data_IF_157687413252
#
_entry.id   IF_157687413252
#
_cell.length_a   1.000
_cell.length_b   1.000
_cell.length_c   1.000
_cell.angle_alpha   90.00
_cell.angle_beta   90.00
_cell.angle_gamma   90.00
#
_symmetry.space_group_name_H-M   'P 1'
#
loop_
_entity.id
_entity.type
_entity.pdbx_description
1 polymer ?
#
# COMPACT_ATOMS: atom_id res chain seq x y z
N UNK A 1 29.51 -3.99 17.67
CA UNK A 1 29.11 -4.06 19.54
C UNK A 1 27.67 -3.43 19.69
N UNK A 2 26.44 -3.98 19.17
CA UNK A 2 25.59 -3.69 20.18
C UNK A 2 25.29 -2.62 20.85
N UNK A 3 23.89 -1.84 20.47
CA UNK A 3 22.55 -1.84 20.60
C UNK A 3 21.44 -1.78 19.35
N UNK A 4 20.55 -2.43 19.46
CA UNK A 4 19.73 -3.15 20.37
C UNK A 4 17.97 -2.11 20.66
N UNK A 5 18.13 -1.96 19.17
CA UNK A 5 16.26 -0.63 19.41
C UNK A 5 15.33 -1.58 18.95
N UNK A 6 14.98 -2.43 19.95
CA UNK A 6 13.56 -3.44 19.78
C UNK A 6 12.66 -2.73 20.25
N UNK A 7 12.42 -1.55 19.48
CA UNK A 7 11.05 -0.58 19.86
C UNK A 7 10.34 -0.01 18.77
N UNK A 8 11.33 -0.79 17.07
CA UNK A 8 10.91 -0.24 16.30
C UNK A 8 9.24 -0.21 15.69
N UNK A 9 8.98 -1.77 15.59
CA UNK A 9 7.70 -2.02 14.86
C UNK A 9 6.91 -1.86 15.50
N UNK A 10 7.20 -1.91 16.85
CA UNK A 10 5.85 -1.76 17.95
C UNK A 10 5.31 -0.55 18.34
N UNK A 11 6.16 0.62 18.37
CA UNK A 11 6.48 1.85 18.14
C UNK A 11 5.76 2.62 17.28
N UNK A 12 5.92 2.47 16.01
CA UNK A 12 5.17 2.55 14.74
C UNK A 12 3.40 2.10 14.96
N UNK A 13 3.79 0.74 15.30
CA UNK A 13 2.18 0.19 15.30
C UNK A 13 1.58 1.00 16.22
N UNK A 14 1.91 1.43 17.05
CA UNK A 14 1.14 2.38 18.46
C UNK A 14 0.71 3.71 17.54
N UNK A 15 1.76 4.37 16.92
CA UNK A 15 1.59 5.32 16.11
C UNK A 15 0.59 5.20 15.28
N UNK A 16 0.48 4.42 14.40
CA UNK A 16 -0.19 4.10 13.44
C UNK A 16 -1.56 3.87 13.83
N UNK A 17 -1.94 3.18 15.09
CA UNK A 17 -2.96 2.96 15.66
C UNK A 17 -3.96 4.23 15.93
N UNK A 18 -2.85 4.66 16.73
CA UNK A 18 -3.02 6.26 17.44
C UNK A 18 -4.11 7.06 16.39
N UNK A 19 -3.15 7.21 15.22
CA UNK A 19 -3.31 8.05 14.07
C UNK A 19 -4.85 7.67 13.08
N UNK A 20 -5.18 6.12 13.40
CA UNK A 20 -6.66 5.47 12.70
C UNK A 20 -7.62 5.96 13.70
N UNK A 21 -7.36 5.85 15.17
CA UNK A 21 -8.12 6.39 15.97
C UNK A 21 -8.76 7.52 16.28
N UNK A 22 -7.73 9.09 15.66
CA UNK A 22 -7.74 10.09 15.18
C UNK A 22 -8.48 10.69 13.92
N UNK A 23 -8.62 9.54 12.97
CA UNK A 23 -9.07 9.71 11.55
C UNK A 23 -7.98 11.00 10.84
N UNK A 24 -6.80 10.25 11.54
CA UNK A 24 -5.19 11.37 10.30
C UNK A 24 -4.51 9.63 9.65
N UNK A 25 -5.76 10.13 8.51
CA UNK A 25 -4.96 8.96 7.70
C UNK A 25 -4.05 9.31 6.92
N UNK A 26 -3.66 10.77 6.39
CA UNK A 26 -2.60 10.63 6.11
C UNK A 26 -0.98 10.27 6.77
N UNK A 27 -1.08 10.65 8.08
CA UNK A 27 -0.19 10.10 9.18
C UNK A 27 -0.32 8.88 9.09
N UNK A 28 -1.07 8.23 9.07
CA UNK A 28 -1.63 6.45 9.21
C UNK A 28 -0.52 6.10 8.18
N UNK A 29 -0.55 6.48 7.13
CA UNK A 29 0.22 5.91 6.16
C UNK A 29 1.80 5.91 6.00
N UNK A 30 1.90 7.28 6.44
CA UNK A 30 2.85 7.47 7.19
C UNK A 30 3.92 6.27 7.41
N UNK A 31 3.44 6.20 8.67
CA UNK A 31 3.76 5.09 9.35
C UNK A 31 3.54 3.62 8.89
N UNK A 32 2.47 3.22 7.98
CA UNK A 32 2.64 2.07 7.24
C UNK A 32 3.88 1.90 6.83
N UNK A 33 4.42 3.02 5.96
CA UNK A 33 5.42 2.86 5.08
C UNK A 33 6.59 2.31 6.08
N UNK A 34 6.94 3.05 7.32
CA UNK A 34 7.98 3.00 8.41
C UNK A 34 7.87 1.72 8.58
N UNK A 35 6.78 0.72 8.98
CA UNK A 35 6.59 -0.57 9.21
C UNK A 35 6.75 -0.99 8.26
N UNK A 36 7.10 -1.43 6.71
CA UNK A 36 7.04 -1.72 6.27
C UNK A 36 8.43 -2.48 5.61
N UNK A 37 9.14 -0.93 5.66
CA UNK A 37 10.78 -1.16 5.88
C UNK A 37 11.29 -1.64 7.00
N UNK A 38 10.97 -1.84 8.12
CA UNK A 38 11.05 -2.11 9.22
C UNK A 38 11.30 -3.77 8.88
N UNK A 39 10.16 -4.01 8.80
CA UNK A 39 10.02 -5.56 8.14
C UNK A 39 10.73 -6.01 6.98
N UNK A 40 10.87 -5.35 6.28
CA UNK A 40 11.64 -5.48 5.24
C UNK A 40 13.21 -5.71 5.04
N UNK A 41 13.64 -4.70 5.99
CA UNK A 41 15.04 -4.94 6.63
C UNK A 41 15.41 -6.32 7.72
N UNK A 42 13.95 -6.43 8.17
CA UNK A 42 14.27 -7.89 8.90
C UNK A 42 13.87 -8.77 7.80
N UNK A 43 13.83 -9.29 6.74
CA UNK A 43 13.57 -9.83 5.53
C UNK A 43 12.16 -10.88 5.74
N UNK A 44 11.18 -10.05 6.49
CA UNK A 44 9.70 -10.72 6.59
C UNK A 44 8.85 -9.92 5.37
N UNK A 45 9.17 -10.14 4.33
CA UNK A 45 9.06 -10.04 2.67
C UNK A 45 7.21 -9.99 3.11
N UNK A 46 6.77 -11.24 2.55
CA UNK A 46 5.22 -11.41 2.79
C UNK A 46 4.36 -10.28 3.44
N UNK A 47 4.79 -10.25 5.21
CA UNK A 47 4.48 -8.85 5.95
C UNK A 47 4.79 -7.57 5.52
N UNK A 48 5.74 -7.20 5.19
CA UNK A 48 6.10 -6.03 4.40
C UNK A 48 5.30 -5.92 2.91
N UNK A 49 4.74 -7.12 2.30
CA UNK A 49 4.01 -7.12 1.15
C UNK A 49 3.09 -6.35 1.45
N UNK A 50 1.85 -6.59 2.87
CA UNK A 50 0.83 -6.66 3.14
C UNK A 50 0.95 -5.25 2.99
N UNK A 51 1.78 -4.47 3.95
CA UNK A 51 1.32 -3.25 4.44
C UNK A 51 2.15 -2.68 3.47
N UNK A 52 2.89 -2.51 2.24
CA UNK A 52 2.91 -1.69 0.95
C UNK A 52 1.43 -2.06 0.15
N UNK A 53 0.70 -3.68 0.38
CA UNK A 53 -0.42 -3.53 -0.75
C UNK A 53 -1.70 -2.23 0.20
N UNK A 54 -1.11 -1.89 1.52
CA UNK A 54 -2.33 -1.10 2.27
C UNK A 54 -2.27 0.32 2.09
N UNK A 55 -0.76 0.65 2.09
CA UNK A 55 -0.18 2.06 1.67
C UNK A 55 -1.08 1.99 0.43
N UNK A 56 -0.82 1.55 -0.89
CA UNK A 56 -1.21 1.52 -2.30
C UNK A 56 -2.59 2.07 -2.65
N UNK A 57 -3.35 1.27 -1.60
CA UNK A 57 -4.78 1.28 -1.75
C UNK A 57 -5.07 2.83 -1.24
N UNK A 58 -4.61 2.50 -0.15
CA UNK A 58 -5.15 4.42 0.38
C UNK A 58 -4.33 5.38 -0.80
N UNK A 59 -3.30 5.69 -1.04
CA UNK A 59 -2.71 6.59 -1.56
C UNK A 59 -3.49 6.41 -3.45
N UNK A 60 -3.63 5.59 -3.25
CA UNK A 60 -5.05 5.34 -4.71
C UNK A 60 -6.76 5.60 -4.36
N UNK A 61 -6.66 5.21 -3.33
CA UNK A 61 -8.58 5.51 -2.86
C UNK A 61 -9.12 6.92 -3.47
N UNK A 62 -8.34 7.61 -2.97
CA UNK A 62 -9.25 9.30 -3.14
C UNK A 62 -9.28 9.46 -1.72
N UNK A 63 -9.48 8.58 -0.84
CA UNK A 63 -10.14 8.78 0.29
C UNK A 63 -9.55 9.89 1.07
N UNK A 64 -8.34 10.36 1.50
CA UNK A 64 -7.47 11.11 1.84
C UNK A 64 -6.90 12.60 1.67
N UNK A 65 -6.52 12.20 0.03
CA UNK A 65 -5.65 13.05 -0.69
C UNK A 65 -5.88 12.36 -2.24
N UNK A 66 -5.61 13.55 -2.93
CA UNK A 66 -5.06 13.04 -4.48
C UNK A 66 -4.63 11.79 -4.87
N UNK A 67 -5.16 11.04 -5.44
CA UNK A 67 -4.97 9.73 -5.92
C UNK A 67 -3.45 9.69 -6.52
N UNK A 68 -2.49 9.00 -6.24
CA UNK A 68 -1.33 9.16 -6.53
C UNK A 68 -0.57 7.74 -6.48
N UNK A 69 0.51 7.56 -7.33
CA UNK A 69 1.68 6.34 -7.25
C UNK A 69 3.09 6.55 -7.35
N UNK A 70 3.38 7.10 -5.96
CA UNK A 70 4.79 7.81 -5.50
C UNK A 70 5.74 6.78 -5.82
N UNK A 71 7.04 7.41 -6.26
CA UNK A 71 8.23 6.36 -6.86
C UNK A 71 8.87 5.77 -5.71
N UNK A 72 8.50 6.30 -4.50
CA UNK A 72 9.23 5.67 -3.29
C UNK A 72 8.65 4.06 -2.71
N UNK A 73 7.22 4.46 -2.93
CA UNK A 73 6.27 2.59 -3.27
C UNK A 73 6.16 2.04 -3.70
N UNK A 74 6.37 2.68 -5.52
CA UNK A 74 6.38 1.43 -6.50
C UNK A 74 7.67 1.13 -6.21
N UNK A 75 8.57 1.83 -5.93
CA UNK A 75 10.07 0.68 -5.83
C UNK A 75 10.18 -0.01 -4.58
N UNK A 76 9.32 0.25 -3.53
CA UNK A 76 9.99 -0.87 -2.15
C UNK A 76 8.62 -2.03 -2.63
N UNK A 77 7.51 -1.26 -3.52
CA UNK A 77 6.73 -2.88 -3.76
C UNK A 77 7.43 -3.82 -5.15
N UNK A 78 7.78 -3.24 -6.17
CA UNK A 78 8.45 -4.07 -7.40
C UNK A 78 9.30 -4.72 -6.26
N UNK A 79 10.37 -4.11 -5.51
CA UNK A 79 11.25 -5.17 -4.52
C UNK A 79 11.04 -6.04 -4.25
N UNK A 80 9.83 -5.71 -2.91
CA UNK A 80 9.37 -6.93 -1.95
C UNK A 80 8.88 -7.84 -2.57
N UNK A 81 8.09 -7.86 -3.62
CA UNK A 81 7.29 -8.14 -4.91
C UNK A 81 8.04 -9.32 -5.01
N UNK A 82 9.51 -8.97 -6.00
CA UNK A 82 10.55 -10.08 -6.32
C UNK A 82 11.05 -10.55 -5.14
N UNK A 83 11.40 -10.17 -3.96
CA UNK A 83 11.90 -11.08 -2.95
C UNK A 83 10.58 -12.22 -2.51
N UNK A 84 9.33 -12.17 -2.53
CA UNK A 84 8.66 -12.94 -1.89
C UNK A 84 8.40 -14.05 -2.93
N UNK A 85 8.67 -14.14 -4.46
CA UNK A 85 8.33 -15.24 -5.24
C UNK A 85 6.81 -15.39 -5.47
N UNK A 86 5.84 -14.55 -5.34
CA UNK A 86 4.47 -15.07 -5.37
C UNK A 86 4.14 -15.23 -6.84
N UNK A 87 3.67 -16.18 -7.26
CA UNK A 87 2.69 -15.71 -8.62
C UNK A 87 1.88 -14.73 -8.56
N UNK A 88 1.46 -13.97 -9.86
CA UNK A 88 0.77 -12.94 -9.80
C UNK A 88 -1.14 -13.60 -9.54
N UNK A 89 -1.65 -15.05 -9.20
CA UNK A 89 -2.58 -15.05 -8.78
C UNK A 89 -2.27 -15.78 -7.17
N UNK A 90 -1.50 -16.07 -6.61
CA UNK A 90 -1.81 -15.70 -5.34
C UNK A 90 -1.39 -14.18 -4.38
N UNK A 91 -0.51 -13.40 -5.29
CA UNK A 91 -0.37 -11.68 -4.76
C UNK A 91 -1.81 -11.07 -4.97
N UNK A 92 -2.71 -11.41 -6.29
CA UNK A 92 -4.02 -10.80 -6.49
C UNK A 92 -5.10 -11.59 -4.62
N UNK A 93 -4.93 -12.95 -4.39
CA UNK A 93 -5.59 -13.42 -3.69
C UNK A 93 -5.26 -12.52 -2.30
N UNK A 94 -3.51 -12.55 -1.63
CA UNK A 94 -3.01 -11.31 -1.09
C UNK A 94 -3.66 -10.44 -0.65
N UNK A 95 -3.53 -9.31 -1.47
CA UNK A 95 -4.39 -8.32 -1.86
C UNK A 95 -5.74 -8.26 -1.48
N UNK A 96 -6.50 -9.33 -1.88
CA UNK A 96 -8.01 -9.58 -1.57
C UNK A 96 -8.29 -9.66 -0.32
N UNK A 97 -7.39 -10.59 0.51
CA UNK A 97 -7.60 -10.87 1.82
C UNK A 97 -6.78 -10.05 2.68
N UNK A 98 -6.36 -9.02 2.32
CA UNK A 98 -5.48 -7.98 2.87
C UNK A 98 -6.43 -6.62 3.15
N UNK A 99 -6.67 -6.54 2.19
CA UNK A 99 -7.69 -5.01 1.90
C UNK A 99 -9.50 -5.71 1.24
N UNK A 100 -9.96 -5.92 2.50
CA UNK A 100 -11.49 -5.66 2.30
C UNK A 100 -12.42 -4.89 2.01
N UNK A 101 -13.14 -5.05 1.04
CA UNK A 101 -14.29 -4.12 1.24
C UNK A 101 -14.89 -3.83 1.87
N UNK A 102 -15.01 -2.90 2.63
CA UNK A 102 -15.44 -1.83 3.91
C UNK A 102 -16.46 -0.95 3.29
N UNK A 103 -17.42 -0.41 4.30
CA UNK A 103 -18.30 0.42 3.80
C UNK A 103 -17.60 2.29 3.88
N UNK A 104 -16.55 2.12 3.36
CA UNK A 104 -16.14 3.31 3.16
C UNK A 104 -16.36 4.27 3.09
N UNK A 105 -16.59 5.49 2.69
CA UNK A 105 -17.46 6.42 1.31
C UNK A 105 -16.67 6.13 0.08
N UNK A 106 -17.62 6.75 -1.00
CA UNK A 106 -17.44 6.14 -2.42
C UNK A 106 -15.83 5.85 -2.90
N UNK A 107 -15.16 4.91 -3.13
CA UNK A 107 -13.72 5.09 -3.75
C UNK A 107 -13.72 5.32 -5.22
N UNK A 108 -12.71 5.95 -5.55
CA UNK A 108 -13.10 6.01 -6.94
C UNK A 108 -12.43 5.14 -8.32
N UNK A 109 -12.45 3.45 -7.37
CA UNK A 109 -12.45 2.60 -7.81
C UNK A 109 -12.70 1.36 -7.10
N UNK A 110 -12.96 -0.29 -7.59
CA UNK A 110 -13.23 -1.55 -6.78
C UNK A 110 -11.69 -1.68 -6.02
N UNK A 111 -12.13 -2.70 -5.07
CA UNK A 111 -10.52 -3.26 -4.44
C UNK A 111 -9.77 -4.43 -6.06
N UNK A 112 -10.28 -4.87 -6.56
CA UNK A 112 -10.31 -5.76 -7.56
C UNK A 112 -9.28 -4.78 -9.19
N UNK A 113 -9.85 -3.22 -9.42
CA UNK A 113 -9.15 -2.49 -9.74
C UNK A 113 -7.89 -1.94 -9.45
N UNK A 114 -8.30 -2.25 -8.26
CA UNK A 114 -6.89 -1.05 -6.99
C UNK A 114 -5.78 -2.45 -7.49
N UNK A 115 -6.19 -3.62 -7.34
CA UNK A 115 -5.18 -4.77 -7.05
C UNK A 115 -4.79 -4.89 -8.66
N UNK A 116 -4.86 -4.65 -10.04
CA UNK A 116 -4.90 -4.99 -11.26
C UNK A 116 -3.94 -3.60 -11.69
N UNK A 117 -4.19 -2.58 -11.04
CA UNK A 117 -3.38 -1.63 -10.85
C UNK A 117 -1.86 -1.74 -10.30
N UNK A 118 -2.08 -2.04 -8.68
CA UNK A 118 -0.74 -2.40 -8.40
C UNK A 118 -0.28 -3.81 -8.83
N UNK A 119 -0.59 -4.55 -9.21
CA UNK A 119 0.19 -5.49 -9.85
C UNK A 119 1.13 -4.99 -11.19
N UNK A 120 0.48 -4.11 -11.94
CA UNK A 120 0.83 -3.50 -12.93
C UNK A 120 2.14 -2.48 -12.62
N UNK A 121 2.11 -1.73 -11.57
CA UNK A 121 3.15 -1.21 -10.50
C UNK A 121 4.07 -1.96 -9.82
N UNK A 122 3.95 -3.02 -9.57
CA UNK A 122 4.82 -3.98 -8.74
C UNK A 122 6.04 -5.34 -10.13
N UNK A 123 5.36 -5.00 -11.33
CA UNK A 123 5.81 -5.31 -12.48
C UNK A 123 7.04 -4.74 -13.25
N UNK A 124 7.07 -3.57 -12.55
CA UNK A 124 8.14 -2.02 -13.15
C UNK A 124 7.21 -0.93 -13.86
N UNK A 125 5.95 -1.12 -14.24
CA UNK A 125 5.38 -0.61 -15.30
C UNK A 125 4.71 0.55 -14.48
N UNK A 126 5.39 1.44 -13.41
CA UNK A 126 4.94 2.15 -12.92
C UNK A 126 4.01 3.44 -13.74
N UNK A 127 4.53 3.87 -15.26
CA UNK A 127 3.85 4.75 -15.86
C UNK A 127 2.53 4.65 -16.55
N UNK A 128 2.23 3.30 -16.70
CA UNK A 128 1.09 2.60 -17.38
C UNK A 128 0.16 2.44 -16.02
N UNK A 129 0.70 2.18 -14.81
CA UNK A 129 -0.42 2.17 -13.65
C UNK A 129 -0.70 3.68 -13.38
N UNK A 130 0.10 4.40 -13.21
CA UNK A 130 -0.43 5.89 -13.42
C UNK A 130 -1.17 6.45 -14.59
N UNK A 131 -1.15 5.75 -15.32
CA UNK A 131 -2.00 6.41 -16.72
C UNK A 131 -3.32 5.56 -16.47
N UNK A 132 -3.33 4.59 -15.66
CA UNK A 132 -4.55 3.56 -15.79
C UNK A 132 -5.33 4.45 -14.41
N UNK A 133 -4.48 4.41 -13.27
CA UNK A 133 -5.00 5.15 -12.15
C UNK A 133 -5.59 6.84 -12.84
N UNK A 134 -4.96 7.13 -13.97
CA UNK A 134 -5.49 8.52 -14.20
C UNK A 134 -7.08 8.65 -15.08
N UNK A 135 -7.04 7.55 -16.01
CA UNK A 135 -8.15 7.04 -16.41
C UNK A 135 -9.40 6.88 -15.16
N UNK A 136 -9.26 6.08 -13.98
CA UNK A 136 -10.42 6.15 -12.86
C UNK A 136 -10.73 7.71 -12.37
N UNK A 137 -9.71 7.97 -11.68
CA UNK A 137 -9.89 9.52 -11.62
C UNK A 137 -10.62 10.58 -12.41
N UNK A 138 -9.95 10.72 -13.55
CA UNK A 138 -10.98 11.39 -14.73
C UNK A 138 -12.38 10.48 -14.81
N UNK A 139 -12.75 9.41 -14.46
CA UNK A 139 -13.90 8.81 -15.02
C UNK A 139 -14.92 9.12 -14.02
N UNK A 140 -14.42 9.31 -12.23
CA UNK A 140 -14.90 9.49 -11.02
C UNK A 140 -15.24 10.88 -11.45
N UNK A 141 -14.83 12.06 -11.65
CA UNK A 141 -14.69 13.18 -11.76
C UNK A 141 -16.03 14.06 -12.45
N UNK A 142 -16.64 13.09 -13.65
CA UNK A 142 -17.49 13.49 -14.37
C UNK A 142 -18.86 12.85 -14.13
N UNK A 143 -18.69 11.93 -12.80
CA UNK A 143 -20.45 11.70 -12.47
C UNK A 143 -20.80 12.82 -11.46
#
# INVERSE_FOLDING_TARGET
>A
MTTGEHGGYEAAARQYNDCIRTGQIAQAVEWLTEMAEILESEKRYTDALKLGMLTFYFATSGVYAEPVIEDHLAKQVCRVVWETGLTLHEREELFLDTIRDDTLPEHIMSAKDCAYIFDVCAAGRVEDAREMLGRFVTAHAAK
#
